data_IF_316916111980
#
_entry.id   IF_316916111980
#
_cell.length_a   1.000
_cell.length_b   1.000
_cell.length_c   1.000
_cell.angle_alpha   90.00
_cell.angle_beta   90.00
_cell.angle_gamma   90.00
#
_symmetry.space_group_name_H-M   'P 1'
#
loop_
_entity.id
_entity.type
_entity.pdbx_description
1 polymer ?
#
# COMPACT_ATOMS: atom_id res chain seq x y z
N UNK A 1 -5.70 4.11 -7.13
CA UNK A 1 -6.30 4.29 -5.82
C UNK A 1 -7.68 4.08 -6.34
N UNK A 2 -8.98 3.52 -5.36
CA UNK A 2 -10.36 3.79 -6.07
C UNK A 2 -11.02 4.50 -4.80
N UNK A 3 -12.40 4.53 -4.84
CA UNK A 3 -13.25 5.27 -3.87
C UNK A 3 -13.49 3.99 -3.10
N UNK A 4 -13.34 2.91 -3.25
CA UNK A 4 -13.62 1.89 -2.26
C UNK A 4 -12.48 1.71 -1.38
N UNK A 5 -10.90 0.84 -2.30
CA UNK A 5 -10.25 1.00 -1.61
C UNK A 5 -9.44 2.39 -0.38
N UNK A 6 -9.81 3.46 -0.88
CA UNK A 6 -9.05 4.75 0.07
C UNK A 6 -9.92 4.49 1.20
N UNK A 7 -11.39 3.85 1.22
CA UNK A 7 -12.22 4.04 2.60
C UNK A 7 -11.39 2.95 3.69
N UNK A 8 -10.58 2.33 2.92
CA UNK A 8 -10.03 1.10 4.29
C UNK A 8 -8.90 2.71 5.01
N UNK A 9 -8.51 3.19 4.76
CA UNK A 9 -7.47 4.53 5.12
C UNK A 9 -8.02 4.92 5.98
N UNK A 10 -7.29 5.07 7.49
CA UNK A 10 -7.66 5.92 8.75
C UNK A 10 -6.90 7.58 8.63
N UNK A 11 -7.43 8.90 8.98
CA UNK A 11 -7.21 10.03 8.96
C UNK A 11 -5.66 10.01 10.40
N UNK A 12 -4.70 10.49 10.05
CA UNK A 12 -3.51 10.01 10.70
C UNK A 12 -3.80 11.08 12.04
N UNK A 13 -4.14 12.07 11.96
CA UNK A 13 -4.74 13.00 12.91
C UNK A 13 -6.27 12.94 13.81
N UNK A 14 -7.21 12.23 13.02
CA UNK A 14 -8.03 12.10 14.26
C UNK A 14 -8.96 10.87 14.24
N UNK A 15 -7.91 9.92 13.42
CA UNK A 15 -8.62 8.21 13.45
C UNK A 15 -9.74 7.92 12.25
N UNK A 16 -10.44 9.22 12.43
CA UNK A 16 -11.35 9.01 11.26
C UNK A 16 -11.41 8.67 9.72
N UNK A 17 -12.68 7.94 9.27
CA UNK A 17 -12.24 7.61 8.01
C UNK A 17 -12.34 8.56 6.68
N UNK A 18 -11.67 8.01 5.78
CA UNK A 18 -10.71 9.15 4.42
C UNK A 18 -12.29 8.94 3.66
N UNK A 19 -11.98 9.96 2.71
CA UNK A 19 -12.89 9.38 1.69
C UNK A 19 -11.96 10.19 0.90
N UNK A 20 -11.95 9.39 -0.65
CA UNK A 20 -11.36 9.53 -1.74
C UNK A 20 -12.48 11.25 -2.09
N UNK A 21 -12.05 12.11 -2.52
CA UNK A 21 -12.19 13.61 -3.36
C UNK A 21 -11.29 13.45 -3.81
N UNK A 22 -11.58 13.43 -5.45
CA UNK A 22 -10.59 13.67 -6.59
C UNK A 22 -9.06 13.08 -6.40
N UNK A 23 -8.25 13.85 -6.27
CA UNK A 23 -6.73 13.86 -6.04
C UNK A 23 -6.51 14.01 -5.28
N UNK A 24 -7.64 13.98 -3.64
CA UNK A 24 -6.91 14.21 -2.36
C UNK A 24 -7.87 12.75 -1.33
N UNK A 25 -7.59 12.80 -0.33
CA UNK A 25 -8.09 11.75 0.72
C UNK A 25 -8.87 12.84 1.74
N UNK A 26 -10.08 12.69 2.28
CA UNK A 26 -10.34 14.01 3.42
C UNK A 26 -11.42 12.67 4.11
N UNK A 27 -11.72 13.51 5.23
CA UNK A 27 -12.01 13.11 6.39
C UNK A 27 -13.02 14.15 7.21
N UNK A 28 -14.34 14.05 7.61
CA UNK A 28 -15.06 14.47 7.93
C UNK A 28 -14.60 15.59 9.04
N UNK A 29 -13.49 15.78 9.19
CA UNK A 29 -12.70 17.07 10.32
C UNK A 29 -12.31 17.61 9.28
N UNK A 30 -11.90 17.81 8.36
CA UNK A 30 -11.68 18.41 7.13
C UNK A 30 -10.10 18.30 6.71
N UNK A 31 -9.65 17.60 7.16
CA UNK A 31 -8.22 17.10 7.52
C UNK A 31 -7.83 16.71 6.14
N UNK A 32 -7.29 17.09 4.77
CA UNK A 32 -6.77 16.57 3.88
C UNK A 32 -5.32 16.02 3.31
N UNK A 33 -5.25 15.22 2.62
CA UNK A 33 -4.12 14.52 2.38
C UNK A 33 -4.07 14.34 0.78
N UNK A 34 -3.10 14.80 0.04
CA UNK A 34 -3.04 14.92 -1.48
C UNK A 34 -2.55 13.53 -1.93
N UNK A 35 -2.99 13.01 -2.71
CA UNK A 35 -2.76 12.21 -3.85
C UNK A 35 -1.00 12.39 -4.33
N UNK A 36 0.06 11.21 -4.60
CA UNK A 36 1.16 11.88 -5.77
C UNK A 36 0.60 11.34 -6.70
N UNK A 37 1.34 11.64 -7.59
CA UNK A 37 1.09 11.74 -9.16
C UNK A 37 1.24 9.87 -9.69
N UNK A 38 1.79 8.97 -8.71
CA UNK A 38 1.32 7.70 -8.67
C UNK A 38 0.14 7.02 -8.18
N UNK A 39 -0.14 7.90 -7.36
CA UNK A 39 -2.12 7.62 -6.62
C UNK A 39 -1.68 6.87 -5.43
N UNK A 40 -0.78 7.20 -4.56
CA UNK A 40 -0.46 6.78 -3.25
C UNK A 40 -0.62 8.03 -2.23
N UNK A 41 -0.95 8.02 -1.11
CA UNK A 41 -1.31 9.15 -0.26
C UNK A 41 0.02 8.72 0.74
N UNK A 42 0.16 10.09 1.47
CA UNK A 42 0.82 9.88 2.61
C UNK A 42 0.67 10.21 3.91
N UNK A 43 0.69 9.51 4.80
CA UNK A 43 -0.14 9.73 5.82
C UNK A 43 0.53 9.03 7.06
N UNK A 44 1.92 9.50 7.12
CA UNK A 44 2.94 9.04 8.14
C UNK A 44 2.63 10.72 8.51
N UNK A 45 2.28 10.91 10.21
CA UNK A 45 2.30 12.12 10.57
C UNK A 45 3.93 12.68 10.82
N UNK A 46 4.44 13.36 10.33
CA UNK A 46 5.76 14.25 10.97
C UNK A 46 6.06 14.03 12.15
N UNK A 47 5.65 14.24 13.18
CA UNK A 47 6.27 13.87 14.41
C UNK A 47 6.32 12.27 14.75
N UNK A 48 6.30 11.72 14.37
CA UNK A 48 6.27 9.97 14.04
C UNK A 48 7.77 9.98 13.17
N UNK A 49 8.19 10.44 12.51
CA UNK A 49 8.77 10.73 12.01
C UNK A 49 10.27 10.95 12.54
N UNK A 50 10.88 10.06 12.84
CA UNK A 50 12.60 9.45 13.36
C UNK A 50 13.48 9.84 12.48
N UNK A 51 13.47 9.76 11.46
CA UNK A 51 14.76 9.91 10.18
C UNK A 51 13.88 10.84 9.46
N UNK A 52 14.68 11.12 8.30
CA UNK A 52 14.48 11.77 7.13
C UNK A 52 14.09 11.22 6.37
N UNK A 53 14.16 9.97 5.82
CA UNK A 53 13.87 8.92 5.02
C UNK A 53 13.80 7.60 5.27
N UNK A 54 12.33 7.45 6.51
CA UNK A 54 12.15 6.37 7.03
C UNK A 54 11.87 4.84 5.94
N UNK A 55 12.32 3.43 6.77
CA UNK A 55 12.33 2.60 5.67
C UNK A 55 13.26 1.96 5.16
N UNK A 56 13.21 1.47 4.06
CA UNK A 56 13.88 0.78 2.99
C UNK A 56 14.30 1.61 1.90
N UNK A 57 15.98 2.15 1.92
CA UNK A 57 16.62 2.78 0.97
C UNK A 57 16.35 2.58 -0.10
N UNK A 58 16.63 3.31 -1.27
CA UNK A 58 15.93 3.24 -2.75
C UNK A 58 17.30 2.21 -3.37
N UNK A 59 18.34 2.10 -2.82
CA UNK A 59 19.07 1.26 -3.37
C UNK A 59 18.72 -0.41 -2.85
N UNK A 60 18.24 -0.54 -1.70
CA UNK A 60 17.41 -1.81 -0.80
C UNK A 60 16.16 -2.47 -1.68
N UNK A 61 14.97 -0.95 -1.87
CA UNK A 61 14.04 -1.34 -2.32
C UNK A 61 14.35 -2.12 -3.87
N UNK A 62 15.26 -1.45 -4.61
CA UNK A 62 15.45 -1.51 -5.86
C UNK A 62 16.10 -2.88 -6.29
N UNK A 63 17.05 -3.68 -5.15
CA UNK A 63 17.75 -4.56 -5.05
C UNK A 63 16.92 -5.52 -4.80
N UNK A 64 16.03 -5.48 -3.83
CA UNK A 64 14.49 -6.21 -3.49
C UNK A 64 14.03 -6.89 -5.17
N UNK A 65 13.64 -5.55 -5.22
CA UNK A 65 12.75 -5.80 -6.69
C UNK A 65 13.28 -6.43 -7.60
N UNK A 66 14.43 -6.65 -7.83
CA UNK A 66 15.12 -7.06 -8.88
C UNK A 66 15.14 -8.37 -8.35
N UNK A 67 15.51 -9.13 -6.71
CA UNK A 67 15.66 -10.29 -6.77
C UNK A 67 13.87 -10.80 -6.99
N UNK A 68 12.82 -10.29 -6.43
CA UNK A 68 11.62 -11.05 -6.54
C UNK A 68 10.96 -10.84 -8.01
N UNK A 69 11.43 -10.08 -8.73
CA UNK A 69 11.42 -9.73 -10.31
C UNK A 69 12.41 -11.17 -11.18
N UNK A 70 13.26 -11.27 -10.52
CA UNK A 70 13.55 -13.06 -10.78
C UNK A 70 12.83 -14.39 -10.61
N UNK A 71 11.74 -13.67 -9.88
CA UNK A 71 11.12 -15.51 -9.63
C UNK A 71 11.33 -16.41 -8.82
N UNK A 72 12.30 -15.66 -7.57
CA UNK A 72 13.02 -16.71 -6.56
C UNK A 72 11.99 -17.49 -5.94
N UNK A 73 11.17 -16.12 -5.53
CA UNK A 73 9.84 -16.45 -4.42
C UNK A 73 8.73 -16.61 -5.14
N UNK A 74 8.74 -16.78 -6.15
CA UNK A 74 7.29 -17.60 -6.42
C UNK A 74 6.72 -18.50 -6.38
N UNK A 75 6.97 -19.28 -5.49
CA UNK A 75 6.38 -20.76 -5.00
C UNK A 75 5.80 -20.28 -3.49
N UNK A 76 6.62 -19.33 -2.86
CA UNK A 76 6.06 -18.89 -1.85
C UNK A 76 4.80 -17.86 -2.39
N UNK A 77 4.82 -16.77 -3.04
CA UNK A 77 3.79 -15.95 -3.84
C UNK A 77 2.41 -17.07 -3.98
N UNK A 78 2.64 -18.24 -4.68
CA UNK A 78 1.63 -19.03 -4.94
C UNK A 78 1.08 -19.89 -3.94
N UNK A 79 1.68 -20.30 -2.72
CA UNK A 79 1.29 -20.67 -1.63
C UNK A 79 0.45 -19.32 -0.77
N UNK A 80 1.34 -18.57 -0.57
CA UNK A 80 0.52 -18.00 0.24
C UNK A 80 -1.00 -17.64 -0.76
N UNK A 81 -0.73 -17.09 -2.05
CA UNK A 81 -2.14 -17.02 -2.92
C UNK A 81 -3.50 -18.24 -2.65
N UNK A 82 -2.73 -19.32 -2.66
CA UNK A 82 -3.63 -20.94 -1.97
C UNK A 82 -4.09 -20.50 -0.81
N UNK A 83 -3.64 -20.01 0.31
CA UNK A 83 -3.91 -19.97 1.59
C UNK A 83 -5.13 -18.86 1.52
N UNK A 84 -4.98 -17.55 0.65
CA UNK A 84 -5.80 -16.55 0.90
C UNK A 84 -6.83 -16.39 -0.03
N UNK A 85 -6.97 -18.24 -0.64
CA UNK A 85 -7.79 -18.23 -1.62
C UNK A 85 -8.93 -19.06 -0.61
N UNK A 86 -8.31 -20.05 0.22
CA UNK A 86 -9.03 -19.83 1.09
C UNK A 86 -9.82 -19.70 2.02
N UNK A 87 -9.72 -18.43 2.44
CA UNK A 87 -10.28 -17.27 3.10
C UNK A 87 -11.36 -17.03 2.52
N UNK A 88 -12.25 -15.74 2.99
CA UNK A 88 -12.82 -14.47 2.34
C UNK A 88 -11.82 -13.69 2.39
N UNK A 89 -11.54 -13.23 1.20
CA UNK A 89 -10.84 -12.87 -0.26
C UNK A 89 -10.85 -11.10 -0.56
N UNK A 90 -12.00 -10.76 -0.31
CA UNK A 90 -12.43 -9.50 -1.19
C UNK A 90 -11.79 -8.13 -0.85
N UNK A 91 -11.33 -7.96 -0.02
CA UNK A 91 -10.46 -7.40 1.02
C UNK A 91 -9.75 -7.69 1.52
N UNK A 92 -7.96 -7.40 1.30
CA UNK A 92 -6.65 -7.69 1.85
C UNK A 92 -6.45 -6.04 2.44
N UNK A 93 -5.38 -6.50 3.85
CA UNK A 93 -4.67 -5.08 4.10
C UNK A 93 -3.39 -5.67 3.96
N UNK A 94 -2.50 -5.40 3.59
CA UNK A 94 -1.05 -6.03 3.38
C UNK A 94 -0.24 -4.95 4.53
N UNK A 95 0.47 -5.02 5.48
CA UNK A 95 1.37 -4.09 6.44
C UNK A 95 2.89 -4.53 5.92
N UNK A 96 3.48 -3.51 5.74
CA UNK A 96 4.69 -3.81 5.28
C UNK A 96 5.00 -4.00 3.76
N UNK A 97 3.87 -3.61 2.62
CA UNK A 97 3.83 -4.36 1.41
C UNK A 97 5.67 -3.73 0.34
N UNK A 98 6.27 -3.55 1.27
CA UNK A 98 7.25 -2.88 0.21
C UNK A 98 7.07 -2.47 -1.09
N UNK A 99 7.86 -2.97 -2.75
CA UNK A 99 7.64 -2.71 -3.82
C UNK A 99 6.23 -3.11 -4.30
N UNK A 100 5.56 -3.87 -3.56
CA UNK A 100 4.02 -4.34 -3.96
C UNK A 100 3.99 -6.06 -4.62
N UNK A 101 4.94 -6.58 -5.15
CA UNK A 101 5.36 -7.60 -5.83
C UNK A 101 4.18 -8.49 -5.41
N UNK A 102 4.32 -8.76 -3.77
CA UNK A 102 2.89 -9.82 -3.41
C UNK A 102 1.94 -9.41 -3.46
N UNK A 103 0.79 -8.14 -3.73
CA UNK A 103 0.08 -7.52 -3.74
C UNK A 103 -0.41 -8.08 -4.96
N UNK A 104 0.66 -7.37 -6.43
CA UNK A 104 0.46 -7.64 -7.78
C UNK A 104 0.04 -9.35 -7.87
N UNK A 105 0.90 -10.42 -7.31
CA UNK A 105 0.70 -11.75 -7.37
C UNK A 105 -0.93 -11.99 -6.77
N UNK A 106 -1.00 -11.37 -5.17
CA UNK A 106 -2.28 -11.96 -5.09
C UNK A 106 -3.23 -10.51 -5.94
N UNK A 107 -3.38 -9.66 -6.23
CA UNK A 107 -4.30 -9.04 -7.17
C UNK A 107 -4.73 -9.54 -8.60
N UNK A 108 -3.81 -10.63 -8.65
CA UNK A 108 -3.45 -11.25 -10.44
C UNK A 108 -4.54 -12.69 -10.19
N UNK A 109 -4.41 -13.35 -8.56
CA UNK A 109 -4.42 -14.81 -8.65
C UNK A 109 -5.77 -15.09 -8.05
N UNK A 110 -5.97 -13.79 -7.31
CA UNK A 110 -7.48 -13.99 -6.54
C UNK A 110 -9.07 -13.25 -7.16
N UNK A 111 -8.48 -12.64 -8.46
CA UNK A 111 -9.16 -11.71 -9.17
C UNK A 111 -9.74 -10.53 -8.69
N UNK A 112 -8.58 -9.51 -8.82
CA UNK A 112 -8.65 -8.55 -8.26
C UNK A 112 -9.54 -7.67 -6.86
N UNK A 113 -9.08 -8.19 -5.81
CA UNK A 113 -9.21 -8.18 -4.50
C UNK A 113 -9.29 -6.87 -3.91
N UNK A 114 -9.84 -6.07 -3.44
CA UNK A 114 -9.58 -4.51 -3.04
C UNK A 114 -8.59 -4.54 -1.93
N UNK A 115 -7.13 -4.00 -2.32
CA UNK A 115 -6.16 -4.24 -1.37
C UNK A 115 -5.72 -2.83 -0.69
N UNK A 116 -5.47 -2.55 0.53
CA UNK A 116 -5.27 -1.69 1.19
C UNK A 116 -3.62 -1.85 1.63
N UNK A 117 -2.36 -1.34 1.76
CA UNK A 117 -1.07 -1.66 1.53
C UNK A 117 -0.53 -0.42 1.90
N UNK A 118 0.53 -0.54 3.12
CA UNK A 118 1.45 0.65 4.02
C UNK A 118 2.57 0.17 3.99
N UNK A 119 3.12 1.02 3.90
CA UNK A 119 5.03 0.54 4.08
C UNK A 119 5.57 1.99 4.36
N UNK A 120 6.77 2.27 5.23
CA UNK A 120 7.40 3.14 5.93
C UNK A 120 8.22 3.87 4.51
N UNK A 121 8.42 3.07 3.80
CA UNK A 121 9.18 3.29 2.35
C UNK A 121 8.59 4.23 1.36
N UNK A 122 8.86 5.53 1.24
CA UNK A 122 8.12 5.98 0.27
C UNK A 122 8.47 5.82 -0.90
N UNK A 123 9.57 5.19 -1.43
CA UNK A 123 10.44 4.65 -2.79
C UNK A 123 9.63 3.12 -2.85
N UNK A 124 9.41 2.30 -1.83
CA UNK A 124 8.94 1.14 -2.16
C UNK A 124 6.90 1.29 -2.21
N UNK A 125 6.54 1.95 -1.69
CA UNK A 125 5.25 3.02 -1.97
C UNK A 125 4.83 3.03 -3.34
N UNK A 126 5.82 3.73 -3.54
CA UNK A 126 5.60 4.29 -5.71
C UNK A 126 5.67 3.39 -6.03
N UNK A 127 6.81 2.49 -6.36
CA UNK A 127 6.85 1.53 -7.03
C UNK A 127 5.62 0.70 -7.06
N UNK A 128 5.24 0.34 -5.93
CA UNK A 128 3.82 -0.69 -5.48
C UNK A 128 2.49 0.27 -6.37
N UNK A 129 2.11 1.36 -5.87
CA UNK A 129 0.94 1.95 -6.57
C UNK A 129 0.88 1.89 -8.21
N UNK A 130 2.54 1.87 -8.88
CA UNK A 130 2.06 1.51 -10.51
C UNK A 130 2.12 0.17 -10.81
N UNK A 131 2.54 -0.82 -9.93
CA UNK A 131 1.94 -1.93 -9.92
C UNK A 131 0.55 -2.33 -10.10
N UNK A 132 0.15 -2.15 -9.22
CA UNK A 132 -1.58 -2.11 -8.45
C UNK A 132 -2.59 -0.82 -8.65
N UNK A 133 -2.57 -0.32 -9.65
CA UNK A 133 -3.34 1.27 -9.70
C UNK A 133 -4.37 1.24 -8.21
N UNK A 134 -5.22 0.62 -8.54
CA UNK A 134 -6.36 0.29 -8.25
C UNK A 134 -6.29 0.17 -6.52
N UNK A 135 -5.22 -0.43 -5.86
CA UNK A 135 -5.14 -0.47 -4.78
C UNK A 135 -5.07 0.97 -3.67
N UNK A 136 -5.00 0.79 -2.59
CA UNK A 136 -4.93 2.05 -1.70
C UNK A 136 -3.67 1.95 -0.64
N UNK A 137 -2.66 2.45 -1.65
CA UNK A 137 -1.15 2.45 -0.86
C UNK A 137 -1.04 3.42 -0.11
N UNK A 138 -0.61 3.38 0.57
CA UNK A 138 -0.09 5.32 1.39
C UNK A 138 1.29 5.22 2.47
N UNK A 139 2.37 5.25 2.36
CA UNK A 139 3.41 5.53 3.47
C UNK A 139 2.76 6.20 4.66
N UNK A 140 3.01 5.63 5.30
CA UNK A 140 2.47 5.09 7.25
C UNK A 140 2.62 4.03 7.62
N UNK A 141 1.62 3.44 8.46
CA UNK A 141 2.20 2.14 9.62
C UNK A 141 0.64 2.20 10.35
N UNK A 142 0.12 1.25 10.85
CA UNK A 142 -0.59 0.89 11.94
C UNK A 142 -0.64 1.74 12.99
N UNK A 143 -1.46 2.61 13.74
CA UNK A 143 -1.51 3.06 14.79
C UNK A 143 -2.12 2.97 15.65
#
# INVERSE_FOLDING_TARGET
MTPATGAALRCPVCGGPLLLAGRSLRCARAHSFDLAKEGYAYLLPMQKKHTADPGDGKAMVRARRAFLSAGHYAPLMATLAALCAALPHDHIVDAGCGEGSYDKYLYDALGCPQIAAFDLSKEAVRLASKLVPDAAFCVGGSF
#
